data_IF_873916694036
#
_entry.id   IF_873916694036
#
_cell.length_a   1.000
_cell.length_b   1.000
_cell.length_c   1.000
_cell.angle_alpha   90.00
_cell.angle_beta   90.00
_cell.angle_gamma   90.00
#
_symmetry.space_group_name_H-M   'P 1'
#
loop_
_entity.id
_entity.type
_entity.pdbx_description
1 polymer ?
#
# COMPACT_ATOMS: atom_id res chain seq x y z
N UNK A 1 -2.82 21.04 -0.18
CA UNK A 1 -2.00 20.89 -1.02
C UNK A 1 -0.77 21.31 -1.34
N UNK A 2 0.20 20.82 -0.69
CA UNK A 2 2.12 21.92 -1.35
C UNK A 2 1.84 21.48 -2.49
N UNK A 3 3.32 22.46 -3.26
CA UNK A 3 3.48 22.44 -4.58
C UNK A 3 4.14 21.33 -5.25
N UNK A 4 4.23 20.18 -4.63
CA UNK A 4 4.62 18.94 -4.87
C UNK A 4 3.73 18.37 -6.27
N UNK A 5 4.57 17.14 -6.30
CA UNK A 5 3.91 15.80 -7.65
C UNK A 5 2.21 15.75 -7.36
N UNK A 6 1.61 15.98 -6.39
CA UNK A 6 0.12 15.80 -6.10
C UNK A 6 0.18 14.26 -5.67
N UNK A 7 0.37 13.66 -5.18
CA UNK A 7 0.45 12.17 -4.34
C UNK A 7 -0.82 12.37 -3.24
N UNK A 8 -1.67 11.46 -3.66
CA UNK A 8 -3.15 11.51 -3.04
C UNK A 8 -3.27 10.31 -1.78
N UNK A 9 -2.48 8.89 -2.92
CA UNK A 9 -2.57 7.85 -1.86
C UNK A 9 -1.18 6.90 -2.71
N UNK A 10 -1.22 5.66 -1.86
CA UNK A 10 -0.15 5.00 -2.13
C UNK A 10 -0.95 3.55 -3.46
N UNK A 11 -0.29 2.72 -4.31
CA UNK A 11 -0.67 1.98 -4.91
C UNK A 11 0.16 0.75 -3.93
N UNK A 12 -1.03 0.07 -3.27
CA UNK A 12 -0.24 -1.24 -2.37
C UNK A 12 -1.53 -2.05 -2.82
N UNK A 13 -1.20 -3.13 -1.86
CA UNK A 13 -2.21 -4.48 -2.11
C UNK A 13 -1.17 -5.64 -1.74
N UNK A 14 -1.57 -6.76 -1.77
CA UNK A 14 -1.23 -8.08 -1.63
C UNK A 14 -0.71 -8.70 -3.17
N UNK A 15 0.53 -8.78 -3.32
CA UNK A 15 0.67 -10.37 -4.27
C UNK A 15 0.96 -11.85 -3.99
N UNK A 16 1.00 -12.31 -5.21
CA UNK A 16 1.87 -13.69 -4.82
C UNK A 16 2.37 -14.07 -5.54
N UNK A 17 3.61 -14.69 -4.76
CA UNK A 17 5.15 -15.10 -5.36
C UNK A 17 5.30 -16.52 -4.93
N UNK A 18 5.77 -17.65 -6.43
CA UNK A 18 5.75 -18.55 -5.78
C UNK A 18 7.15 -19.13 -5.49
N UNK A 19 7.62 -19.27 -4.18
CA UNK A 19 8.85 -19.82 -3.52
C UNK A 19 9.69 -20.45 -4.90
N UNK A 20 11.10 -20.04 -4.70
CA UNK A 20 11.81 -20.73 -5.68
C UNK A 20 12.31 -22.29 -5.77
N UNK A 21 11.83 -22.83 -4.50
CA UNK A 21 12.18 -23.72 -3.70
C UNK A 21 11.16 -25.07 -4.02
N UNK A 22 9.95 -24.59 -4.37
CA UNK A 22 8.88 -25.24 -4.48
C UNK A 22 8.93 -26.68 -5.47
N UNK A 23 8.19 -27.50 -4.96
CA UNK A 23 8.71 -28.67 -5.61
C UNK A 23 7.21 -29.32 -6.65
N UNK A 24 6.42 -28.25 -6.19
CA UNK A 24 5.09 -28.36 -7.68
C UNK A 24 5.61 -26.85 -8.06
N UNK A 25 5.96 -26.50 -9.11
CA UNK A 25 5.98 -24.67 -9.91
C UNK A 25 4.99 -25.55 -10.62
N UNK A 26 4.48 -26.20 -11.28
CA UNK A 26 3.05 -26.17 -12.45
C UNK A 26 2.16 -26.10 -11.93
N UNK A 27 1.71 -26.79 -10.24
CA UNK A 27 0.71 -26.39 -9.87
C UNK A 27 0.44 -25.28 -8.80
N UNK A 28 1.68 -24.88 -8.16
CA UNK A 28 1.59 -23.57 -8.07
C UNK A 28 1.31 -22.15 -8.99
N UNK A 29 2.02 -22.75 -10.16
CA UNK A 29 2.05 -21.50 -11.71
C UNK A 29 0.18 -21.58 -11.66
N UNK A 30 0.07 -23.21 -11.74
CA UNK A 30 -1.81 -23.14 -12.06
C UNK A 30 -2.77 -22.40 -10.92
N UNK A 31 -2.54 -23.07 -9.78
CA UNK A 31 -2.89 -21.89 -8.58
C UNK A 31 -2.91 -20.30 -9.18
N UNK A 32 -1.78 -19.49 -9.19
CA UNK A 32 -1.48 -18.21 -9.31
C UNK A 32 -2.70 -17.87 -10.66
N UNK A 33 -2.50 -18.20 -11.90
CA UNK A 33 -3.42 -18.04 -12.71
C UNK A 33 -5.10 -18.32 -12.11
N UNK A 34 -5.26 -19.33 -11.69
CA UNK A 34 -6.48 -18.98 -11.10
C UNK A 34 -6.98 -17.79 -10.53
N UNK A 35 -6.12 -17.53 -8.93
CA UNK A 35 -6.62 -16.65 -8.23
C UNK A 35 -6.33 -15.40 -9.03
N UNK A 36 -5.57 -14.93 -9.85
CA UNK A 36 -5.66 -13.70 -11.24
C UNK A 36 -6.41 -13.88 -12.14
N UNK A 37 -7.38 -14.74 -12.39
CA UNK A 37 -8.39 -14.79 -13.45
C UNK A 37 -9.58 -13.53 -13.18
N UNK A 38 -10.14 -13.51 -13.83
CA UNK A 38 -11.32 -12.35 -13.65
C UNK A 38 -12.30 -12.98 -12.58
N UNK A 39 -12.98 -14.10 -13.30
CA UNK A 39 -13.55 -14.82 -12.71
C UNK A 39 -13.49 -14.97 -10.97
N UNK A 40 -11.96 -15.40 -10.64
CA UNK A 40 -11.67 -15.37 -9.25
C UNK A 40 -11.47 -14.13 -8.47
N UNK A 41 -10.92 -13.30 -9.26
CA UNK A 41 -10.49 -11.94 -8.51
C UNK A 41 -12.56 -10.96 -8.46
N UNK A 42 -13.50 -11.45 -9.43
CA UNK A 42 -15.05 -10.91 -9.43
C UNK A 42 -15.04 -11.43 -7.43
N UNK A 43 -14.90 -13.08 -6.97
CA UNK A 43 -15.22 -13.56 -6.35
C UNK A 43 -14.80 -13.02 -5.13
N UNK A 44 -13.14 -12.82 -5.22
CA UNK A 44 -12.49 -12.48 -4.07
C UNK A 44 -12.85 -10.92 -3.82
N UNK A 45 -12.36 -10.11 -4.56
CA UNK A 45 -12.92 -8.40 -4.65
C UNK A 45 -14.19 -8.24 -3.87
N UNK A 46 -15.58 -9.08 -4.59
CA UNK A 46 -16.85 -9.03 -3.82
C UNK A 46 -16.61 -9.27 -2.27
N UNK A 47 -16.56 -10.64 -2.22
CA UNK A 47 -16.45 -10.74 -0.69
C UNK A 47 -15.36 -9.84 0.84
N UNK A 48 -14.48 -9.43 -0.32
CA UNK A 48 -13.22 -8.72 0.99
C UNK A 48 -13.66 -6.80 0.79
N UNK A 49 -14.55 -6.41 -0.15
CA UNK A 49 -15.59 -5.58 -0.74
C UNK A 49 -13.92 -4.47 -0.93
N UNK A 50 -12.74 -5.25 -1.73
CA UNK A 50 -11.55 -4.52 -2.64
C UNK A 50 -11.90 -4.03 -4.15
N UNK A 51 -10.94 -3.57 -4.47
CA UNK A 51 -11.05 -3.06 -5.80
C UNK A 51 -10.24 -4.36 -6.47
N UNK A 52 -10.49 -5.00 -7.59
CA UNK A 52 -9.63 -6.06 -8.09
C UNK A 52 -8.68 -5.21 -8.85
N UNK A 53 -7.42 -5.66 -8.50
CA UNK A 53 -6.19 -5.69 -9.35
C UNK A 53 -6.19 -5.90 -10.89
N UNK A 54 -6.86 -6.69 -10.91
CA UNK A 54 -7.12 -6.85 -12.46
C UNK A 54 -7.89 -6.18 -13.60
N UNK A 55 -7.74 -5.63 -14.21
CA UNK A 55 -9.02 -4.77 -15.35
C UNK A 55 -9.60 -5.16 -15.56
N UNK A 56 -9.70 -6.78 -16.26
CA UNK A 56 -11.29 -7.32 -16.71
C UNK A 56 -12.06 -7.67 -15.59
N UNK A 57 -11.88 -7.78 -14.74
CA UNK A 57 -12.77 -7.82 -13.23
C UNK A 57 -12.96 -6.62 -12.73
N UNK A 58 -12.48 -5.52 -13.31
CA UNK A 58 -13.16 -4.33 -12.63
C UNK A 58 -14.34 -3.58 -13.34
N UNK A 59 -14.72 -4.19 -14.39
CA UNK A 59 -15.95 -3.62 -14.77
C UNK A 59 -17.04 -4.72 -14.44
N UNK A 60 -17.21 -5.30 -13.72
CA UNK A 60 -17.94 -6.57 -13.07
C UNK A 60 -18.96 -5.07 -11.97
N UNK A 61 -20.00 -4.38 -12.35
CA UNK A 61 -20.98 -3.56 -11.72
C UNK A 61 -21.10 -4.02 -10.12
N UNK A 62 -20.68 -5.01 -9.68
CA UNK A 62 -20.34 -4.84 -8.07
C UNK A 62 -19.07 -3.69 -7.84
N UNK A 63 -18.57 -3.48 -8.61
CA UNK A 63 -17.08 -2.48 -8.46
C UNK A 63 -17.70 -1.07 -9.28
N UNK A 64 -19.00 -1.23 -9.59
CA UNK A 64 -18.57 0.60 -9.93
C UNK A 64 -19.76 1.34 -9.18
N UNK A 65 -19.68 1.18 -7.83
CA UNK A 65 -20.15 2.26 -6.60
C UNK A 65 -19.56 3.90 -6.93
N UNK A 66 -20.02 4.73 -6.69
CA UNK A 66 -19.75 6.61 -6.89
C UNK A 66 -18.24 6.03 -5.98
N UNK A 67 -18.41 5.52 -4.86
CA UNK A 67 -16.96 5.20 -4.15
C UNK A 67 -15.65 4.42 -4.93
N UNK A 68 -15.87 3.71 -5.10
CA UNK A 68 -14.76 2.72 -6.36
C UNK A 68 -14.36 3.70 -7.45
N UNK A 69 -15.37 4.60 -8.50
CA UNK A 69 -15.32 5.65 -8.68
C UNK A 69 -13.87 6.11 -8.55
N UNK A 70 -13.98 7.57 -7.09
CA UNK A 70 -12.84 8.16 -6.77
C UNK A 70 -11.43 7.14 -6.96
N UNK A 71 -12.30 5.81 -6.18
CA UNK A 71 -10.58 5.57 -5.22
C UNK A 71 -10.08 5.02 -6.66
N UNK A 72 -10.50 4.11 -7.52
CA UNK A 72 -10.33 4.22 -8.96
C UNK A 72 -9.42 5.17 -9.77
N UNK A 73 -9.92 6.33 -9.59
CA UNK A 73 -9.40 7.35 -9.99
C UNK A 73 -8.05 8.12 -9.67
N UNK A 74 -8.14 7.92 -8.09
CA UNK A 74 -7.06 7.99 -7.13
C UNK A 74 -6.00 7.41 -7.49
N UNK A 75 -6.13 5.88 -7.24
CA UNK A 75 -5.24 5.21 -7.84
C UNK A 75 -4.40 5.49 -8.97
N UNK A 76 -5.36 5.66 -10.47
CA UNK A 76 -4.89 5.58 -11.49
C UNK A 76 -3.94 6.99 -12.33
N UNK A 77 -4.44 8.19 -11.08
CA UNK A 77 -4.16 9.57 -11.46
C UNK A 77 -3.17 9.99 -10.76
N UNK A 78 -3.10 9.76 -9.39
CA UNK A 78 -2.34 10.51 -8.32
C UNK A 78 -2.16 9.55 -6.95
N UNK A 79 -1.48 8.44 -7.36
CA UNK A 79 -0.83 7.10 -6.30
C UNK A 79 0.27 7.17 -7.02
N UNK A 80 1.06 6.59 -5.94
CA UNK A 80 2.71 6.60 -6.25
C UNK A 80 2.88 4.80 -5.11
N UNK A 81 3.46 3.89 -6.48
CA UNK A 81 3.78 2.81 -5.66
C UNK A 81 4.94 2.69 -4.16
N UNK A 82 5.18 2.16 -3.41
CA UNK A 82 6.09 2.26 -2.52
C UNK A 82 6.47 1.68 -2.77
N UNK A 83 8.03 2.47 -2.56
CA UNK A 83 9.49 2.13 -2.93
C UNK A 83 9.88 0.23 -2.06
N UNK A 84 9.97 -0.16 -3.60
CA UNK A 84 10.51 -1.88 -3.72
C UNK A 84 12.04 -1.64 -2.77
N UNK A 85 12.35 -1.69 -1.30
CA UNK A 85 13.55 -1.65 -0.88
C UNK A 85 13.47 -2.83 -0.34
N UNK A 86 14.66 -3.49 0.39
CA UNK A 86 14.67 -4.19 0.65
C UNK A 86 14.55 -4.34 2.68
N UNK A 87 14.90 -2.65 2.82
CA UNK A 87 14.84 -1.98 4.19
C UNK A 87 13.51 -1.66 3.96
N UNK A 88 12.68 -1.67 3.49
CA UNK A 88 11.49 -1.14 3.41
C UNK A 88 10.35 -1.45 4.98
N UNK A 89 10.30 -2.69 5.39
CA UNK A 89 9.31 -3.26 6.83
C UNK A 89 10.39 -2.30 7.87
N UNK A 90 11.55 -2.20 7.57
CA UNK A 90 12.35 -1.08 8.58
C UNK A 90 12.15 0.67 8.69
N UNK A 91 11.72 1.17 7.10
CA UNK A 91 11.59 2.38 6.83
C UNK A 91 9.76 2.30 7.64
N UNK A 92 9.22 1.44 7.27
CA UNK A 92 7.50 1.74 7.66
C UNK A 92 7.96 1.44 9.98
N UNK A 93 8.83 0.33 9.89
CA UNK A 93 8.42 0.63 11.76
C UNK A 93 9.27 1.80 11.88
N UNK A 94 10.11 2.44 11.68
CA UNK A 94 10.69 3.31 12.30
C UNK A 94 10.40 4.85 11.81
N UNK A 95 9.85 5.36 10.85
CA UNK A 95 8.83 6.52 10.39
C UNK A 95 7.80 5.70 10.59
N UNK A 96 6.90 5.09 11.65
CA UNK A 96 5.40 4.66 11.63
C UNK A 96 5.54 4.75 12.95
N UNK A 97 6.77 4.89 14.02
CA UNK A 97 6.85 5.45 15.37
C UNK A 97 6.79 6.02 15.75
N UNK A 98 7.72 6.63 14.75
CA UNK A 98 7.49 8.55 14.54
C UNK A 98 6.47 9.38 14.54
N UNK A 99 5.54 8.66 13.30
CA UNK A 99 4.50 9.67 13.15
C UNK A 99 3.54 9.32 14.48
N UNK A 100 3.33 7.92 15.03
CA UNK A 100 2.40 7.84 16.03
C UNK A 100 2.92 8.73 17.29
N UNK A 101 4.53 9.01 17.82
CA UNK A 101 4.83 9.57 19.07
C UNK A 101 4.10 11.00 18.37
N UNK A 102 4.25 11.54 17.23
CA UNK A 102 3.95 13.16 16.86
C UNK A 102 2.34 12.86 17.34
N UNK A 103 1.60 11.85 16.53
CA UNK A 103 -0.17 12.22 17.08
C UNK A 103 -0.18 11.86 18.79
N UNK A 104 0.75 11.24 19.53
CA UNK A 104 0.88 10.78 20.82
C UNK A 104 0.39 12.37 21.54
N UNK A 105 1.93 13.12 21.02
CA UNK A 105 2.10 14.54 21.61
C UNK A 105 0.77 15.44 21.30
N UNK A 106 0.29 15.16 19.88
CA UNK A 106 -0.70 16.28 19.31
C UNK A 106 -2.30 15.86 20.77
N UNK A 107 -2.18 14.62 20.65
CA UNK A 107 -2.82 14.33 21.56
C UNK A 107 -3.28 14.76 23.23
N UNK A 108 -1.88 14.58 23.68
CA UNK A 108 -1.70 14.95 24.87
C UNK A 108 -1.61 16.66 24.58
N UNK A 109 -2.01 17.35 23.80
CA UNK A 109 -2.05 18.76 24.00
C UNK A 109 -0.65 19.22 23.76
N UNK A 110 0.64 18.77 23.57
CA UNK A 110 1.54 19.01 22.89
C UNK A 110 1.69 19.96 21.26
N UNK A 111 2.57 20.92 21.16
CA UNK A 111 2.59 21.76 19.99
C UNK A 111 3.11 20.48 19.22
N UNK A 112 2.77 19.85 17.75
CA UNK A 112 3.12 19.22 16.57
C UNK A 112 4.16 20.45 15.80
N UNK A 113 5.44 20.51 16.17
CA UNK A 113 5.91 21.72 14.93
C UNK A 113 6.93 21.03 13.97
N UNK A 114 7.03 21.98 13.06
CA UNK A 114 7.80 21.33 12.07
C UNK A 114 9.27 21.22 12.34
N UNK A 115 9.69 21.77 13.24
CA UNK A 115 11.01 21.18 14.11
C UNK A 115 11.07 19.75 14.98
N UNK A 116 9.61 19.68 15.76
CA UNK A 116 9.71 17.81 16.06
C UNK A 116 9.08 17.36 15.18
N UNK A 117 8.60 17.91 13.84
CA UNK A 117 8.64 16.43 13.19
C UNK A 117 9.80 16.35 12.27
N UNK A 118 10.94 17.53 12.17
CA UNK A 118 12.17 17.25 11.41
C UNK A 118 13.38 16.60 12.30
N UNK A 119 12.73 16.92 13.68
CA UNK A 119 13.23 15.99 14.95
C UNK A 119 12.94 14.40 15.01
N UNK A 120 12.07 14.19 14.66
CA UNK A 120 11.72 12.68 14.66
C UNK A 120 11.82 11.97 13.88
N UNK A 121 11.55 12.54 12.45
CA UNK A 121 12.41 11.85 11.55
C UNK A 121 13.89 11.65 11.11
N UNK A 122 14.31 12.33 11.57
CA UNK A 122 15.82 12.55 11.47
C UNK A 122 16.12 11.48 12.45
N UNK A 123 15.68 11.29 13.81
CA UNK A 123 15.62 9.81 14.74
C UNK A 123 15.64 8.85 14.01
N UNK A 124 14.35 8.80 13.13
CA UNK A 124 13.57 7.17 12.44
C UNK A 124 15.18 7.25 11.36
N UNK A 125 15.83 8.14 10.93
CA UNK A 125 16.98 8.25 9.66
C UNK A 125 17.79 7.64 10.02
N UNK A 126 18.23 7.46 11.76
CA UNK A 126 19.07 7.27 12.28
C UNK A 126 19.72 5.86 12.40
N UNK A 127 18.27 5.01 12.63
CA UNK A 127 17.79 3.63 13.14
C UNK A 127 17.82 2.98 11.32
N UNK A 128 17.66 3.82 10.24
CA UNK A 128 17.99 3.01 8.86
C UNK A 128 19.11 2.21 8.91
N UNK A 129 19.88 0.73 8.15
CA UNK A 129 20.73 0.70 7.89
C UNK A 129 22.06 1.45 7.18
N UNK A 130 22.51 1.91 7.12
CA UNK A 130 24.11 2.23 6.26
C UNK A 130 24.01 1.66 5.16
N UNK A 131 23.69 2.75 3.88
CA UNK A 131 23.74 2.43 2.89
C UNK A 131 25.37 2.34 2.51
#
# INVERSE_FOLDING_TARGET
PGTGAQVNSMVAGINMAVFKNTHNLDGATQFVKFMTSDDEQKILNKAYSTIPPVKGAQSDPAFDTPANAVLKNTLSTSAVALPQVAAESQFETTVGTAVKELFADAAAGRAVTTESVKAKLAKAQQQMPAK
#
